data_IF_717125628522
#
_entry.id   IF_717125628522
#
_cell.length_a   1.000
_cell.length_b   1.000
_cell.length_c   1.000
_cell.angle_alpha   90.00
_cell.angle_beta   90.00
_cell.angle_gamma   90.00
#
_symmetry.space_group_name_H-M   'P 1'
#
loop_
_entity.id
_entity.type
_entity.pdbx_description
1 polymer ?
#
# COMPACT_ATOMS: atom_id res chain seq x y z
N UNK A 1 -17.32 -4.87 15.82
CA UNK A 1 -18.07 -5.80 14.48
C UNK A 1 -16.72 -6.91 14.67
N UNK A 2 -16.43 -8.21 14.69
CA UNK A 2 -15.53 -9.02 14.63
C UNK A 2 -14.56 -8.64 13.19
N UNK A 3 -13.34 -8.70 12.97
CA UNK A 3 -12.76 -9.19 12.31
C UNK A 3 -12.58 -10.17 11.40
N UNK A 4 -12.89 -9.44 9.93
CA UNK A 4 -13.05 -11.14 9.17
C UNK A 4 -11.04 -11.33 8.92
N UNK A 5 -10.34 -12.42 9.68
CA UNK A 5 -9.66 -13.02 9.35
C UNK A 5 -9.02 -13.31 8.08
N UNK A 6 -7.60 -12.85 8.14
CA UNK A 6 -7.42 -13.30 6.17
C UNK A 6 -6.85 -14.71 6.57
N UNK A 7 -6.86 -15.90 5.97
CA UNK A 7 -5.79 -17.10 5.97
C UNK A 7 -5.05 -17.18 5.86
N UNK A 8 -4.20 -17.94 6.95
CA UNK A 8 -2.81 -17.83 6.82
C UNK A 8 -2.65 -18.87 6.73
N UNK A 9 -1.60 -19.00 5.39
CA UNK A 9 -0.68 -20.64 4.89
C UNK A 9 -1.23 -21.50 4.07
N UNK A 10 -0.78 -21.46 3.11
CA UNK A 10 -1.17 -22.84 2.09
C UNK A 10 -0.42 -23.51 1.16
N UNK A 11 0.12 -24.51 1.46
CA UNK A 11 0.95 -25.60 0.69
C UNK A 11 0.40 -25.77 -0.42
N UNK A 12 1.36 -25.71 -1.66
CA UNK A 12 1.69 -26.30 -2.54
C UNK A 12 2.54 -27.19 -3.33
N UNK A 13 2.62 -28.67 -3.05
CA UNK A 13 3.44 -29.66 -3.57
C UNK A 13 3.79 -29.75 -5.06
N UNK A 14 3.20 -28.63 -6.66
CA UNK A 14 3.65 -28.63 -7.72
C UNK A 14 4.82 -27.76 -8.00
N UNK A 15 5.85 -28.74 -7.98
CA UNK A 15 7.05 -28.22 -8.48
C UNK A 15 7.18 -27.61 -10.03
N UNK A 16 7.38 -26.25 -10.23
CA UNK A 16 7.68 -25.72 -11.52
C UNK A 16 8.22 -24.14 -11.42
N UNK A 17 9.54 -24.91 -11.55
CA UNK A 17 10.42 -23.47 -11.90
C UNK A 17 10.52 -22.96 -13.26
N UNK A 18 9.69 -22.00 -13.04
CA UNK A 18 9.55 -21.11 -14.47
C UNK A 18 10.02 -19.77 -13.64
N UNK A 19 11.40 -19.41 -13.42
CA UNK A 19 12.29 -18.33 -14.11
C UNK A 19 11.93 -17.26 -13.29
N UNK A 20 11.53 -16.94 -12.38
CA UNK A 20 12.02 -15.67 -11.04
C UNK A 20 12.43 -16.54 -10.11
N UNK A 21 13.94 -16.04 -10.07
CA UNK A 21 15.40 -16.55 -8.91
C UNK A 21 14.63 -15.31 -7.72
N UNK A 22 13.81 -16.24 -7.33
CA UNK A 22 13.40 -15.69 -5.93
C UNK A 22 13.70 -17.32 -5.23
N UNK A 23 14.67 -17.18 -4.30
CA UNK A 23 15.10 -18.32 -3.86
C UNK A 23 13.58 -18.97 -2.73
N UNK A 24 12.60 -19.54 -3.25
CA UNK A 24 11.69 -20.46 -2.54
C UNK A 24 10.54 -19.71 -1.59
N UNK A 25 11.07 -18.63 -1.74
CA UNK A 25 9.43 -17.93 -1.21
C UNK A 25 8.55 -17.20 -2.22
N UNK A 26 7.01 -18.37 -1.68
CA UNK A 26 6.13 -17.99 -2.83
C UNK A 26 5.46 -16.21 -2.55
N UNK A 27 5.54 -15.98 -3.38
CA UNK A 27 5.47 -14.05 -3.92
C UNK A 27 3.66 -14.30 -4.30
N UNK A 28 2.67 -13.61 -3.38
CA UNK A 28 1.38 -13.24 -4.24
C UNK A 28 1.31 -11.71 -4.28
N UNK A 29 0.49 -11.29 -5.68
CA UNK A 29 0.47 -10.17 -6.20
C UNK A 29 -1.11 -9.61 -5.39
N UNK A 30 -1.20 -8.74 -5.07
CA UNK A 30 -2.26 -8.16 -4.88
C UNK A 30 -2.49 -6.65 -5.25
N UNK A 31 -3.37 -6.73 -6.35
CA UNK A 31 -3.89 -5.45 -7.31
C UNK A 31 -5.17 -4.54 -6.60
N UNK A 32 -5.22 -3.51 -6.12
CA UNK A 32 -6.46 -2.79 -5.73
C UNK A 32 -6.08 -1.75 -6.69
N UNK A 33 -7.11 -1.42 -7.94
CA UNK A 33 -7.26 -0.66 -8.00
C UNK A 33 -8.39 0.76 -7.81
N UNK A 34 -7.90 2.01 -7.76
CA UNK A 34 -8.18 2.84 -7.67
C UNK A 34 -10.00 3.17 -7.96
N UNK A 35 -10.54 3.23 -8.98
CA UNK A 35 -11.68 2.44 -9.44
C UNK A 35 -11.63 1.08 -9.80
N UNK A 36 -12.86 0.49 -9.03
CA UNK A 36 -13.48 -0.68 -8.96
C UNK A 36 -14.04 -1.26 -10.40
N UNK A 37 -14.48 -0.80 -10.95
CA UNK A 37 -15.19 -0.76 -12.43
C UNK A 37 -13.74 -1.06 -13.35
N UNK A 38 -12.84 -0.51 -13.07
CA UNK A 38 -11.35 -1.06 -13.43
C UNK A 38 -11.19 -2.41 -13.87
N UNK A 39 -11.79 -3.47 -12.52
CA UNK A 39 -11.28 -4.88 -12.54
C UNK A 39 -11.07 -5.92 -13.48
N UNK A 40 -12.38 -5.84 -14.37
CA UNK A 40 -12.70 -6.61 -15.15
C UNK A 40 -11.51 -6.35 -17.07
N UNK A 41 -10.57 -5.10 -16.69
CA UNK A 41 -9.77 -4.74 -17.62
C UNK A 41 -8.79 -5.53 -17.00
N UNK A 42 -8.22 -5.08 -15.69
CA UNK A 42 -7.16 -5.64 -15.05
C UNK A 42 -7.05 -7.30 -15.26
N UNK A 43 -8.01 -7.69 -14.98
CA UNK A 43 -8.56 -9.06 -14.88
C UNK A 43 -7.85 -9.87 -16.23
N UNK A 44 -8.44 -8.84 -17.42
CA UNK A 44 -7.66 -9.40 -18.66
C UNK A 44 -6.73 -9.34 -19.52
N UNK A 45 -6.05 -8.02 -18.47
CA UNK A 45 -4.92 -7.74 -18.75
C UNK A 45 -3.55 -8.88 -17.97
N UNK A 46 -4.34 -9.79 -17.10
CA UNK A 46 -3.16 -10.79 -16.14
C UNK A 46 -3.48 -11.76 -16.96
N UNK A 47 -4.80 -12.14 -17.17
CA UNK A 47 -4.84 -13.45 -18.26
C UNK A 47 -4.36 -13.43 -19.39
N UNK A 48 -4.18 -12.04 -20.55
CA UNK A 48 -3.48 -11.85 -21.73
C UNK A 48 -1.70 -12.25 -21.16
N UNK A 49 -1.36 -12.43 -19.84
CA UNK A 49 0.24 -12.33 -19.59
C UNK A 49 0.28 -13.86 -18.77
N UNK A 50 -0.66 -15.09 -19.36
CA UNK A 50 -0.59 -16.03 -18.95
C UNK A 50 -0.86 -16.58 -17.27
N UNK A 51 -1.21 -15.35 -16.74
CA UNK A 51 -0.77 -15.54 -14.74
C UNK A 51 -2.74 -15.91 -15.06
N UNK A 52 -2.69 -16.51 -13.71
CA UNK A 52 -4.00 -16.72 -12.77
C UNK A 52 -4.31 -15.34 -12.13
N UNK A 53 -5.67 -14.99 -12.28
CA UNK A 53 -6.32 -14.31 -11.32
C UNK A 53 -7.58 -14.75 -10.98
N UNK A 54 -7.21 -14.08 -9.92
CA UNK A 54 -9.31 -14.18 -8.94
C UNK A 54 -9.66 -12.63 -8.42
N UNK A 55 -10.37 -12.11 -8.37
CA UNK A 55 -11.38 -11.24 -7.57
C UNK A 55 -11.45 -11.74 -6.36
N UNK A 56 -11.17 -10.52 -5.61
CA UNK A 56 -11.60 -10.82 -3.99
C UNK A 56 -12.97 -11.35 -3.83
N UNK A 57 -14.59 -10.50 -4.49
CA UNK A 57 -15.42 -11.22 -4.52
C UNK A 57 -15.69 -12.66 -4.43
N UNK A 58 -14.53 -13.33 -5.17
CA UNK A 58 -14.75 -14.73 -5.55
C UNK A 58 -14.21 -15.85 -4.84
N UNK A 59 -13.87 -14.71 -3.59
CA UNK A 59 -12.62 -15.84 -2.56
C UNK A 59 -14.38 -15.67 -1.64
N UNK A 60 -14.35 -16.84 -1.32
CA UNK A 60 -15.66 -17.35 -0.22
C UNK A 60 -14.79 -17.39 1.37
N UNK A 61 -15.64 -16.79 2.08
CA UNK A 61 -15.04 -16.92 3.63
C UNK A 61 -15.50 -18.18 4.33
N UNK A 62 -15.99 -19.33 3.68
CA UNK A 62 -16.47 -20.49 4.20
C UNK A 62 -15.36 -21.71 3.83
N UNK A 63 -15.02 -21.26 2.75
CA UNK A 63 -13.94 -22.45 2.36
C UNK A 63 -12.40 -21.92 2.70
N UNK A 64 -11.66 -22.56 2.91
CA UNK A 64 -9.96 -22.62 3.19
C UNK A 64 -9.72 -22.67 1.57
N UNK A 65 -10.18 -21.29 0.93
CA UNK A 65 -9.56 -20.87 -0.29
C UNK A 65 -7.81 -20.98 -0.77
N UNK A 66 -7.69 -22.41 -0.89
CA UNK A 66 -6.14 -22.36 -1.05
C UNK A 66 -6.01 -21.75 -2.31
N UNK A 67 -5.82 -20.12 -2.27
CA UNK A 67 -5.26 -19.56 -3.62
C UNK A 67 -4.12 -19.81 -3.74
N UNK A 68 -3.53 -20.45 -4.88
CA UNK A 68 -2.43 -20.50 -5.74
C UNK A 68 -0.79 -19.94 -5.63
N UNK A 69 -0.23 -20.33 -5.11
CA UNK A 69 0.78 -19.09 -5.23
C UNK A 69 1.28 -18.68 -6.76
N UNK A 70 1.57 -17.65 -7.04
CA UNK A 70 1.51 -17.28 -8.84
C UNK A 70 0.13 -16.62 -8.73
N UNK A 71 -1.33 -16.88 -8.54
CA UNK A 71 -2.04 -16.43 -8.80
C UNK A 71 -2.21 -14.82 -8.21
N UNK A 72 -2.93 -13.80 -8.89
CA UNK A 72 -3.29 -11.93 -8.97
C UNK A 72 -4.36 -12.37 -7.97
N UNK A 73 -4.34 -11.28 -7.27
CA UNK A 73 -6.08 -11.35 -6.43
C UNK A 73 -6.00 -10.01 -6.58
N UNK A 74 -6.96 -9.75 -7.54
CA UNK A 74 -7.80 -7.98 -7.94
C UNK A 74 -8.90 -8.06 -6.46
N UNK A 75 -8.57 -6.47 -6.12
CA UNK A 75 -9.60 -6.69 -4.95
C UNK A 75 -10.40 -5.72 -6.02
N UNK A 76 -11.98 -5.89 -5.66
CA UNK A 76 -12.89 -5.73 -6.71
C UNK A 76 -14.12 -4.67 -5.66
N UNK A 77 -13.26 -4.61 -4.28
CA UNK A 77 -14.35 -4.41 -3.08
C UNK A 77 -13.41 -2.89 -2.41
N UNK A 78 -14.72 -2.24 -1.85
CA UNK A 78 -14.08 -0.66 -0.99
C UNK A 78 -13.86 -1.26 0.40
N UNK A 79 -13.29 -0.69 1.06
CA UNK A 79 -13.00 -0.41 2.27
C UNK A 79 -11.59 -1.33 3.17
N UNK A 80 -11.49 -2.44 2.26
CA UNK A 80 -10.01 -3.31 2.21
C UNK A 80 -8.88 -2.78 2.50
N UNK A 81 -8.17 -1.79 2.10
CA UNK A 81 -7.33 -1.48 1.84
C UNK A 81 -6.18 -1.29 2.91
N UNK A 82 -6.73 -1.26 4.10
CA UNK A 82 -6.07 -0.82 5.69
C UNK A 82 -5.41 -2.44 5.88
N UNK A 83 -6.59 -3.67 5.72
CA UNK A 83 -6.54 -4.53 5.99
C UNK A 83 -5.11 -5.50 4.95
N UNK A 84 -5.03 -5.06 3.67
CA UNK A 84 -4.08 -5.09 2.80
C UNK A 84 -2.75 -4.97 2.70
N UNK A 85 -2.84 -3.25 3.55
CA UNK A 85 -1.46 -2.61 4.20
C UNK A 85 -0.88 -3.48 5.14
N UNK A 86 -1.87 -3.69 6.33
CA UNK A 86 -1.14 -4.84 7.59
C UNK A 86 -0.45 -6.40 7.20
N UNK A 87 -0.93 -6.68 6.15
CA UNK A 87 -0.25 -7.61 5.35
C UNK A 87 0.67 -7.82 4.19
N UNK A 88 1.01 -6.80 3.76
CA UNK A 88 1.26 -6.50 2.58
C UNK A 88 2.73 -6.19 2.94
N UNK A 89 4.24 -6.91 2.48
CA UNK A 89 5.45 -7.00 2.43
C UNK A 89 5.93 -6.31 1.88
N UNK A 90 5.65 -5.61 0.77
CA UNK A 90 5.69 -4.27 -0.15
C UNK A 90 5.02 -3.44 -0.78
N UNK A 91 5.03 -1.95 -0.83
CA UNK A 91 3.93 -1.61 -1.64
C UNK A 91 4.13 -0.75 -3.00
N UNK A 92 4.02 -1.43 -3.90
CA UNK A 92 3.80 -0.28 -5.23
C UNK A 92 3.00 0.60 -5.22
N UNK A 93 3.27 1.80 -5.10
CA UNK A 93 2.25 3.19 -5.23
C UNK A 93 1.85 3.29 -6.69
N UNK A 94 0.57 2.91 -7.33
CA UNK A 94 0.08 3.08 -8.17
C UNK A 94 -0.43 4.26 -8.75
N UNK A 95 -0.09 4.58 -10.15
CA UNK A 95 -0.24 6.02 -10.51
C UNK A 95 0.78 6.89 -10.63
N UNK A 96 1.76 6.31 -9.97
CA UNK A 96 3.17 7.39 -9.85
C UNK A 96 3.92 6.58 -11.34
N UNK A 97 4.16 5.58 -12.34
CA UNK A 97 4.39 5.41 -13.25
C UNK A 97 4.05 5.61 -14.61
N UNK A 98 3.22 6.43 -14.42
CA UNK A 98 2.44 7.25 -15.49
C UNK A 98 2.20 8.89 -14.96
N UNK A 99 1.84 9.99 -15.93
CA UNK A 99 1.80 11.24 -15.34
C UNK A 99 0.58 10.95 -14.78
N UNK A 100 -0.02 10.69 -13.56
CA UNK A 100 -1.30 10.49 -12.87
C UNK A 100 -1.06 11.38 -11.58
N UNK A 101 0.27 11.50 -11.48
CA UNK A 101 0.61 12.14 -9.71
C UNK A 101 0.45 11.58 -8.67
N UNK A 102 0.42 10.12 -8.79
CA UNK A 102 0.67 8.89 -7.52
C UNK A 102 -0.13 8.76 -6.73
N UNK A 103 -0.30 7.97 -6.02
CA UNK A 103 -1.47 7.69 -4.88
C UNK A 103 -0.80 7.77 -3.85
N UNK A 104 -2.14 7.93 -2.61
CA UNK A 104 -1.42 8.38 -1.15
C UNK A 104 -0.56 7.37 -0.62
N UNK A 105 0.89 7.80 -0.51
CA UNK A 105 1.29 7.02 0.24
C UNK A 105 1.67 6.94 1.87
N UNK A 106 0.88 7.36 2.81
CA UNK A 106 0.98 7.81 4.05
C UNK A 106 0.37 7.22 4.74
N UNK A 107 -0.70 5.73 4.03
CA UNK A 107 -1.60 4.63 4.60
C UNK A 107 -0.43 3.70 4.87
N UNK A 108 0.51 3.52 3.80
CA UNK A 108 1.35 2.26 3.90
C UNK A 108 2.54 2.45 4.67
N UNK A 109 2.96 3.41 4.52
CA UNK A 109 3.62 4.14 5.66
C UNK A 109 3.07 3.92 7.23
N UNK A 110 2.37 4.64 7.58
CA UNK A 110 1.48 4.08 8.98
C UNK A 110 1.36 2.71 8.97
N UNK A 111 1.48 2.04 8.40
CA UNK A 111 1.59 0.58 8.02
C UNK A 111 3.19 -0.25 8.33
N UNK A 112 3.99 0.68 8.64
CA UNK A 112 5.63 0.35 8.55
C UNK A 112 6.00 -0.03 7.36
N UNK A 113 5.43 -0.36 5.62
CA UNK A 113 5.60 -0.86 4.72
C UNK A 113 6.32 0.00 3.84
N UNK A 114 7.77 -1.07 3.46
CA UNK A 114 8.25 -0.47 2.30
C UNK A 114 7.93 -0.38 1.26
N UNK A 115 8.57 1.30 0.58
CA UNK A 115 7.51 1.90 -1.04
C UNK A 115 7.79 1.76 -1.89
N UNK A 116 7.74 1.53 -2.86
CA UNK A 116 8.22 1.44 -4.22
C UNK A 116 7.56 2.25 -5.13
N UNK A 117 8.32 3.23 -5.70
CA UNK A 117 7.20 4.48 -6.50
C UNK A 117 7.64 5.03 -8.05
N UNK A 118 7.20 5.19 -8.97
CA UNK A 118 7.83 6.09 -9.81
C UNK A 118 7.72 7.51 -9.88
N UNK A 119 8.49 7.79 -10.45
CA UNK A 119 8.75 9.40 -10.87
C UNK A 119 7.97 10.68 -10.51
N UNK A 120 6.75 10.00 -11.11
CA UNK A 120 4.98 10.99 -11.13
C UNK A 120 4.86 10.51 -9.81
N UNK A 121 4.78 11.66 -8.53
CA UNK A 121 4.23 11.62 -7.52
C UNK A 121 3.88 13.28 -6.97
N UNK A 122 3.94 14.17 -8.35
CA UNK A 122 3.37 15.29 -8.14
C UNK A 122 2.43 15.66 -7.39
N UNK A 123 1.24 14.75 -7.20
CA UNK A 123 0.22 14.94 -5.89
C UNK A 123 0.84 14.88 -4.81
N UNK A 124 1.89 14.38 -4.33
CA UNK A 124 2.46 14.04 -3.28
C UNK A 124 3.99 14.13 -3.12
N UNK A 125 4.01 15.85 -3.48
CA UNK A 125 5.90 15.73 -3.87
C UNK A 125 6.73 16.21 -2.49
N UNK A 126 6.11 17.04 -1.86
CA UNK A 126 6.79 17.10 -0.02
C UNK A 126 6.79 15.94 0.39
N UNK A 127 6.29 15.05 0.86
CA UNK A 127 5.93 13.99 1.30
C UNK A 127 6.87 12.80 0.42
N UNK A 128 6.88 12.67 -0.73
CA UNK A 128 7.87 12.20 -1.62
C UNK A 128 9.07 12.12 -1.47
N UNK A 129 9.67 13.77 -1.07
CA UNK A 129 11.02 14.04 -0.89
C UNK A 129 10.98 14.05 0.73
N UNK A 130 10.65 13.81 1.35
CA UNK A 130 11.30 13.55 3.05
C UNK A 130 11.30 11.55 3.03
N UNK A 131 10.00 10.96 1.72
CA UNK A 131 10.16 9.55 1.72
C UNK A 131 11.61 9.05 1.49
N UNK A 132 12.08 9.71 0.21
CA UNK A 132 13.51 9.53 -0.29
C UNK A 132 14.63 9.85 0.66
N UNK A 133 15.11 11.32 1.26
CA UNK A 133 15.76 11.61 1.99
C UNK A 133 15.64 10.72 3.30
N UNK A 134 14.62 10.43 3.81
CA UNK A 134 14.99 9.26 4.91
C UNK A 134 15.24 8.04 4.30
N UNK A 135 15.20 7.36 3.05
CA UNK A 135 15.50 5.96 2.84
C UNK A 135 14.18 4.88 2.95
N UNK A 136 12.85 5.56 3.05
CA UNK A 136 11.33 4.87 3.37
C UNK A 136 11.28 4.52 2.40
N UNK A 137 11.58 4.85 0.87
CA UNK A 137 11.31 4.34 -0.40
C UNK A 137 11.98 4.52 -1.29
N UNK A 138 11.89 3.69 -2.62
CA UNK A 138 12.38 3.79 -3.40
C UNK A 138 11.34 4.33 -4.83
N UNK A 139 12.85 5.42 -5.63
CA UNK A 139 12.05 6.02 -6.98
C UNK A 139 12.40 5.09 -7.94
N UNK A 140 11.81 4.30 -8.74
CA UNK A 140 12.34 3.74 -9.85
C UNK A 140 11.81 4.15 -11.11
N UNK A 141 12.61 4.12 -12.24
CA UNK A 141 12.16 4.79 -13.48
C UNK A 141 11.71 3.68 -14.62
N UNK A 142 12.08 2.66 -14.13
CA UNK A 142 12.05 1.31 -15.30
C UNK A 142 11.60 -0.08 -14.16
N UNK A 143 11.30 -1.03 -15.85
CA UNK A 143 10.75 -1.84 -15.19
C UNK A 143 11.78 -2.87 -14.59
N UNK A 144 13.06 -2.69 -15.18
CA UNK A 144 14.51 -3.50 -14.64
C UNK A 144 14.63 -3.35 -13.42
N UNK A 145 14.76 -1.69 -12.71
CA UNK A 145 14.98 -1.20 -11.86
C UNK A 145 13.92 -1.62 -10.90
N UNK A 146 12.85 -1.74 -11.39
CA UNK A 146 11.86 -2.55 -10.37
C UNK A 146 11.83 -4.07 -10.00
N UNK A 147 12.38 -4.57 -11.20
CA UNK A 147 12.78 -5.74 -10.61
C UNK A 147 13.69 -5.84 -9.76
N UNK A 148 15.14 -5.54 -9.48
CA UNK A 148 15.83 -5.46 -9.24
C UNK A 148 15.49 -4.92 -7.21
N UNK A 149 14.56 -3.79 -7.38
CA UNK A 149 14.47 -3.39 -6.25
C UNK A 149 13.59 -4.39 -5.45
N UNK A 150 12.38 -4.59 -6.14
CA UNK A 150 11.76 -5.66 -5.30
C UNK A 150 12.25 -7.08 -5.37
N UNK A 151 13.11 -7.44 -6.06
CA UNK A 151 14.49 -8.58 -5.26
C UNK A 151 14.88 -8.65 -4.62
N UNK A 152 15.91 -6.97 -4.09
CA UNK A 152 16.39 -6.85 -2.96
C UNK A 152 15.98 -6.70 -1.60
N UNK A 153 14.12 -6.39 -1.54
CA UNK A 153 13.58 -5.95 -0.74
C UNK A 153 13.45 -7.66 -0.01
N UNK A 154 12.47 -8.29 -1.24
CA UNK A 154 11.52 -9.57 -0.82
C UNK A 154 12.80 -10.44 -0.04
N UNK A 155 14.02 -9.55 -0.35
CA UNK A 155 15.41 -10.95 -0.19
C UNK A 155 15.84 -10.52 1.42
N UNK A 156 15.39 -9.31 1.97
CA UNK A 156 16.00 -8.74 3.26
C UNK A 156 15.10 -8.38 4.28
N UNK A 157 14.39 -8.91 4.85
CA UNK A 157 13.66 -8.86 6.04
C UNK A 157 14.11 -7.07 6.88
N UNK A 158 15.40 -7.44 6.95
CA UNK A 158 15.93 -5.52 7.86
C UNK A 158 15.73 -4.63 7.26
N UNK A 159 15.79 -4.75 5.67
CA UNK A 159 15.96 -3.77 4.61
C UNK A 159 14.55 -3.18 5.02
N UNK A 160 13.67 -4.60 4.96
CA UNK A 160 11.98 -3.96 4.69
C UNK A 160 11.69 -3.57 6.21
N UNK A 161 11.95 -3.85 7.09
CA UNK A 161 11.93 -3.61 8.55
C UNK A 161 12.19 -1.68 8.95
N UNK A 162 13.61 -1.52 8.49
CA UNK A 162 14.27 -0.56 8.48
C UNK A 162 13.44 0.33 7.45
N UNK A 163 12.89 0.41 6.70
CA UNK A 163 12.11 1.19 5.30
C UNK A 163 10.89 1.79 6.20
N UNK A 164 10.23 0.80 6.70
CA UNK A 164 8.78 0.85 7.56
C UNK A 164 8.84 1.65 8.49
N UNK A 165 10.48 1.22 9.53
CA UNK A 165 10.25 2.41 10.10
C UNK A 165 10.79 3.77 10.07
N UNK A 166 11.38 4.10 9.23
CA UNK A 166 11.82 5.38 8.72
C UNK A 166 10.74 5.71 7.72
N UNK A 167 9.62 5.07 7.75
CA UNK A 167 8.50 5.55 7.27
C UNK A 167 7.11 6.15 7.79
N UNK A 168 7.06 5.49 8.94
CA UNK A 168 6.46 5.66 9.97
C UNK A 168 6.75 6.72 10.83
N UNK A 169 8.06 6.65 10.76
CA UNK A 169 8.80 7.94 11.98
C UNK A 169 8.43 9.38 11.12
N UNK A 170 7.82 9.38 9.92
CA UNK A 170 7.68 10.57 8.92
C UNK A 170 6.09 11.18 9.51
N UNK A 171 5.60 9.90 9.41
CA UNK A 171 3.91 9.85 9.67
C UNK A 171 3.72 10.56 11.34
N UNK A 172 4.59 9.96 12.35
CA UNK A 172 4.74 10.13 13.89
C UNK A 172 5.25 11.72 13.78
N UNK A 173 5.85 11.87 13.17
CA UNK A 173 6.39 13.73 13.43
C UNK A 173 5.10 14.29 12.80
N UNK A 174 4.10 13.88 11.92
CA UNK A 174 3.52 14.44 11.73
C UNK A 174 1.83 14.63 12.07
N UNK A 175 1.95 13.95 13.34
CA UNK A 175 0.82 13.85 14.35
C UNK A 175 0.65 15.02 14.99
N UNK A 176 -0.48 15.23 15.35
CA UNK A 176 -1.19 16.97 15.56
C UNK A 176 -1.32 17.79 15.09
N UNK A 177 -0.78 17.68 13.75
CA UNK A 177 -1.47 19.16 12.64
C UNK A 177 -2.35 19.24 13.25
N UNK A 178 -3.40 18.72 13.08
CA UNK A 178 -4.97 19.13 13.34
C UNK A 178 -5.29 19.85 14.60
N UNK A 179 -4.51 19.36 15.97
CA UNK A 179 -4.50 20.15 16.78
C UNK A 179 -3.89 21.52 16.63
N UNK A 180 -2.71 21.49 16.11
CA UNK A 180 -2.39 22.60 15.56
C UNK A 180 -2.90 23.60 14.46
N UNK A 181 -3.41 23.15 13.77
CA UNK A 181 -4.51 23.93 12.83
C UNK A 181 -5.97 24.23 13.69
N UNK A 182 -6.15 23.95 14.84
CA UNK A 182 -7.11 24.18 15.75
C UNK A 182 -6.96 25.15 16.32
N UNK A 183 -5.65 25.13 17.10
CA UNK A 183 -5.06 26.30 18.04
C UNK A 183 -4.58 27.36 17.22
N UNK A 184 -4.54 27.49 15.77
CA UNK A 184 -4.18 28.76 14.81
C UNK A 184 -5.54 29.02 14.46
N UNK A 185 -6.82 28.52 13.53
CA UNK A 185 -8.07 28.79 13.84
C UNK A 185 -8.87 29.31 15.13
N UNK A 186 -8.73 29.11 16.02
CA UNK A 186 -8.63 29.54 17.64
C UNK A 186 -8.44 30.91 17.74
N UNK A 187 -6.98 31.37 17.60
CA UNK A 187 -6.76 32.70 17.80
C UNK A 187 -6.97 33.21 16.38
N UNK A 188 -7.52 33.08 15.42
CA UNK A 188 -7.72 34.26 14.39
C UNK A 188 -9.34 34.01 14.41
N UNK A 189 -10.43 32.95 15.07
CA UNK A 189 -11.58 33.35 14.54
C UNK A 189 -12.61 33.77 15.54
N UNK A 190 -11.59 33.01 17.08
CA UNK A 190 -12.41 33.48 18.08
C UNK A 190 -12.17 35.01 18.86
N UNK A 191 -11.47 35.88 18.62
CA UNK A 191 -11.40 37.31 19.03
C UNK A 191 -12.21 37.73 18.40
N UNK A 192 -13.07 37.26 17.13
CA UNK A 192 -13.70 38.13 16.46
C UNK A 192 -15.15 38.00 16.26
N UNK A 193 -15.44 36.76 17.51
CA UNK A 193 -16.62 36.00 17.49
C UNK A 193 -17.52 36.25 19.16
N UNK A 194 -16.73 37.14 19.96
CA UNK A 194 -17.62 37.35 20.89
C UNK A 194 -18.35 36.09 21.87
N UNK A 195 -17.87 35.01 21.78
CA UNK A 195 -18.53 33.31 21.80
C UNK A 195 -17.89 33.02 23.13
N UNK A 196 -18.30 32.55 24.06
CA UNK A 196 -18.17 32.09 25.55
C UNK A 196 -17.08 31.09 24.99
N UNK A 197 -16.41 30.93 26.05
CA UNK A 197 -15.31 29.62 26.02
C UNK A 197 -15.88 28.17 26.86
N UNK A 198 -17.28 28.47 27.35
CA UNK A 198 -18.00 27.67 27.86
C UNK A 198 -18.87 26.81 27.14
N UNK A 199 -18.91 26.76 25.37
CA UNK A 199 -19.25 25.81 24.81
C UNK A 199 -18.60 25.15 24.29
N UNK A 200 -18.16 24.40 24.93
CA UNK A 200 -17.36 22.91 24.25
C UNK A 200 -18.45 21.96 24.49
N UNK A 201 -18.37 21.51 23.49
CA UNK A 201 -19.81 20.71 22.74
C UNK A 201 -18.83 18.86 23.71
N UNK A 202 -19.39 18.32 23.89
CA UNK A 202 -19.41 16.87 24.45
C UNK A 202 -18.54 16.36 23.46
#
# INVERSE_FOLDING_TARGET
MPGKEIPKQVRDDRGDDRGMGFSGEKLRLIIVPRHIERSADIERIVKAKGLDVIRRTGLRSSEKNDVPYGTVIVVDTIGELSTIYSIATVVIIGGSFIPHGGQNPLEAMYYRKPLIFGKHMFNFKQITEEILESGAGLMIEDKDSLKDALQGLLNNNGKQQEMGEKGYKIIARNRGAVERNLDIIEKFVMPSCGLDPAIRMP
#
